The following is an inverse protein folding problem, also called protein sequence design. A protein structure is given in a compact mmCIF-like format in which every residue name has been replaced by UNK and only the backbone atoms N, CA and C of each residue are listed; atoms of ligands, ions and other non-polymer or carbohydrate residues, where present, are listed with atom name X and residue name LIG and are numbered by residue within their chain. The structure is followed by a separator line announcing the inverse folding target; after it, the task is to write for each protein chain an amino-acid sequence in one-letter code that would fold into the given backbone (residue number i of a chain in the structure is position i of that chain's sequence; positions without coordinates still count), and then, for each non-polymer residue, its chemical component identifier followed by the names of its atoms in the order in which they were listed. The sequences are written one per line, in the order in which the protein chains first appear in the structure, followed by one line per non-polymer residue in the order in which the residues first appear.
data_IF_856177284511
#
_entry.id   IF_856177284511
#
_cell.length_a   1.000
_cell.length_b   1.000
_cell.length_c   1.000
_cell.angle_alpha   90.00
_cell.angle_beta   90.00
_cell.angle_gamma   90.00
#
_symmetry.space_group_name_H-M   'P 1'
#
loop_
_entity.id
_entity.type
_entity.pdbx_description
1 polymer ?
#
# COMPACT_ATOMS: atom_id res chain seq x y z
N UNK A 1 14.62 -7.57 3.44
CA UNK A 1 13.12 -7.12 4.40
C UNK A 1 12.40 -6.43 2.61
N UNK A 2 11.48 -7.05 2.57
CA UNK A 2 9.90 -6.18 1.53
C UNK A 2 9.38 -4.94 2.47
N UNK A 3 9.32 -3.99 1.83
CA UNK A 3 8.62 -3.06 2.81
C UNK A 3 7.67 -2.53 2.01
N UNK A 4 6.43 -2.36 2.68
CA UNK A 4 5.44 -1.32 1.28
C UNK A 4 4.65 -1.81 0.98
N UNK A 5 4.35 -2.99 1.34
CA UNK A 5 3.07 -4.63 0.36
C UNK A 5 2.02 -3.23 1.08
N UNK A 6 0.90 -3.72 0.00
CA UNK A 6 -0.36 -3.10 0.28
C UNK A 6 -1.62 -3.82 -0.13
N UNK A 7 -3.18 -3.85 0.61
CA UNK A 7 -3.79 -5.27 0.74
C UNK A 7 -4.20 -4.83 -0.86
N UNK A 8 -4.98 -6.03 -1.25
CA UNK A 8 -5.90 -5.58 -2.30
C UNK A 8 -7.37 -5.10 -2.10
N UNK A 9 -7.78 -5.26 -1.16
CA UNK A 9 -8.96 -4.81 -0.13
C UNK A 9 -9.19 -3.14 -1.14
N UNK A 10 -10.20 -3.44 -1.36
CA UNK A 10 -10.79 -2.07 -1.86
C UNK A 10 -10.89 -1.77 -3.37
N UNK A 11 -10.13 -2.88 -4.03
CA UNK A 11 -9.77 -2.52 -5.61
C UNK A 11 -10.35 -3.93 -6.47
N UNK A 12 -11.26 -3.35 -7.25
CA UNK A 12 -11.92 -4.16 -8.65
C UNK A 12 -10.90 -4.73 -9.82
N UNK A 13 -10.42 -5.80 -9.77
CA UNK A 13 -9.70 -6.22 -11.00
C UNK A 13 -9.35 -7.40 -10.96
N UNK A 14 -9.14 -7.91 -12.36
CA UNK A 14 -8.91 -9.44 -12.80
C UNK A 14 -7.66 -9.87 -12.24
N UNK A 15 -6.41 -9.22 -12.78
CA UNK A 15 -5.16 -9.58 -12.54
C UNK A 15 -4.14 -8.40 -12.27
N UNK A 16 -2.92 -8.46 -11.36
CA UNK A 16 -2.24 -7.93 -11.16
C UNK A 16 -0.81 -8.53 -11.88
N UNK A 17 0.35 -7.37 -12.51
CA UNK A 17 1.30 -8.22 -12.46
C UNK A 17 2.33 -7.78 -11.04
N UNK A 18 1.55 -6.55 -10.71
CA UNK A 18 1.87 -6.25 -8.99
C UNK A 18 1.67 -7.15 -7.68
N UNK A 19 0.53 -8.17 -8.37
CA UNK A 19 0.28 -8.78 -7.02
C UNK A 19 1.45 -10.14 -6.65
N UNK A 20 1.56 -10.04 -5.24
CA UNK A 20 2.34 -11.34 -5.23
C UNK A 20 2.30 -11.57 -2.95
N UNK A 21 1.90 -12.99 -3.07
CA UNK A 21 1.62 -13.36 -2.23
C UNK A 21 0.59 -12.96 -1.22
N UNK A 22 -0.53 -12.41 -2.35
CA UNK A 22 -1.84 -11.98 -2.11
C UNK A 22 -2.08 -10.38 -1.63
N UNK A 23 -1.37 -9.71 -1.69
CA UNK A 23 -0.96 -8.28 -1.40
C UNK A 23 0.03 -7.48 -2.64
N UNK A 24 -0.27 -6.33 -3.62
CA UNK A 24 0.16 -5.73 -3.83
C UNK A 24 1.53 -5.18 -4.08
N UNK A 25 2.83 -5.49 -4.34
CA UNK A 25 4.12 -5.31 -4.23
C UNK A 25 4.53 -3.56 -4.17
N UNK A 26 3.26 -2.32 -3.27
CA UNK A 26 3.47 -1.47 -3.76
C UNK A 26 1.92 -0.45 -3.26
N UNK A 27 1.88 0.79 -2.71
CA UNK A 27 0.58 1.46 -3.04
C UNK A 27 0.35 1.05 -4.03
N UNK A 28 -1.15 1.26 -4.24
CA UNK A 28 -1.49 1.29 -5.31
C UNK A 28 -2.54 2.68 -5.64
N UNK A 29 -2.41 3.02 -6.63
CA UNK A 29 -3.72 4.17 -6.89
C UNK A 29 -4.20 4.47 -7.86
N UNK A 30 -5.69 5.02 -8.17
CA UNK A 30 -6.47 5.00 -9.13
C UNK A 30 -7.08 6.20 -9.73
N UNK A 31 -6.21 7.29 -10.07
CA UNK A 31 -6.94 8.53 -10.50
C UNK A 31 -8.24 8.43 -11.14
N UNK A 32 -8.45 7.54 -12.34
CA UNK A 32 -9.71 7.46 -12.66
C UNK A 32 -11.44 6.78 -12.13
N UNK A 33 -10.99 5.63 -11.54
CA UNK A 33 -11.75 5.27 -10.81
C UNK A 33 -12.55 5.58 -9.08
N UNK A 34 -11.11 6.29 -8.32
CA UNK A 34 -11.06 6.16 -7.28
C UNK A 34 -9.98 7.57 -6.59
N UNK A 35 -10.13 8.66 -7.62
CA UNK A 35 -9.35 9.49 -6.99
C UNK A 35 -9.84 10.09 -5.66
N UNK A 36 -10.71 10.31 -5.10
CA UNK A 36 -11.52 10.28 -3.76
C UNK A 36 -10.39 9.60 -2.84
N UNK A 37 -10.09 8.73 -2.81
CA UNK A 37 -9.20 7.71 -2.30
C UNK A 37 -7.37 8.05 -2.30
N UNK A 38 -7.19 8.59 -2.86
CA UNK A 38 -5.67 9.26 -3.15
C UNK A 38 -4.88 9.54 -2.09
N UNK A 39 -5.28 10.87 -1.48
CA UNK A 39 -4.76 11.02 -0.45
C UNK A 39 -4.99 10.03 1.16
N UNK A 40 -6.18 9.42 1.28
CA UNK A 40 -6.38 8.86 2.55
C UNK A 40 -5.00 7.61 2.53
N UNK A 41 -5.14 6.63 1.12
CA UNK A 41 -4.22 5.66 1.10
C UNK A 41 -2.64 6.35 1.24
N UNK A 42 -2.14 7.36 0.37
CA UNK A 42 -1.06 7.60 0.68
C UNK A 42 -0.25 8.24 2.54
N UNK A 43 -1.62 8.16 3.11
CA UNK A 43 -1.17 8.77 4.79
C UNK A 43 -0.88 7.81 5.21
N UNK A 44 -1.87 6.52 5.42
CA UNK A 44 -1.88 5.08 5.83
C UNK A 44 -0.46 4.12 5.44
N UNK A 45 -0.18 4.41 3.77
CA UNK A 45 0.93 3.38 3.55
C UNK A 45 2.01 4.28 4.19
N UNK A 46 1.98 5.81 4.01
CA UNK A 46 3.51 6.46 4.90
C UNK A 46 3.23 5.81 6.09
N UNK A 47 2.51 6.31 7.16
CA UNK A 47 1.93 5.70 8.34
C UNK A 47 3.01 4.04 8.94
N UNK A 48 3.04 3.08 7.93
CA UNK A 48 3.28 1.72 7.56
C UNK A 48 4.74 2.40 7.12
N UNK A 49 4.87 2.68 6.09
CA UNK A 49 6.78 2.60 5.60
C UNK A 49 7.38 3.42 6.26
N UNK A 50 7.21 4.73 7.01
CA UNK A 50 8.06 5.55 7.42
C UNK A 50 8.75 4.83 8.73
N UNK A 51 8.45 4.07 9.95
CA UNK A 51 9.16 3.38 11.01
C UNK A 51 10.06 2.35 10.32
N UNK A 52 9.40 1.40 9.15
CA UNK A 52 10.69 0.55 8.74
C UNK A 52 11.83 0.74 8.14
N UNK A 53 11.44 2.10 7.46
CA UNK A 53 12.38 2.73 6.56
C UNK A 53 13.52 3.44 7.41
N UNK A 54 12.86 4.38 8.28
CA UNK A 54 13.72 4.72 9.50
C UNK A 54 14.01 4.30 10.54
N UNK A 55 14.18 2.44 10.24
CA UNK A 55 14.78 2.02 11.55
C UNK A 55 14.10 2.32 13.08
N UNK A 56 12.57 2.94 12.94
CA UNK A 56 11.99 3.15 14.22
C UNK A 56 11.13 1.54 14.72
N UNK A 57 12.07 1.28 15.60
CA UNK A 57 11.24 -0.13 16.42
C UNK A 57 9.82 0.27 16.42
N UNK A 58 8.83 -0.30 15.68
CA UNK A 58 7.19 -0.42 16.27
C UNK A 58 7.38 -0.44 17.73
N UNK A 59 7.41 0.45 18.59
CA UNK A 59 7.42 -0.20 20.04
C UNK A 59 6.30 -0.62 20.66
N UNK A 60 5.86 -2.25 20.69
CA UNK A 60 4.97 -2.84 20.82
C UNK A 60 4.57 -3.05 21.95
#
# INVERSE_FOLDING_TARGET
QFIGSWPIDGYEFEKSKALRDGEFVGLVLDQDNQADLTDERIEEWLEQVKPELLGMAVAV
#
